data_IF_295240314388
#
_entry.id   IF_295240314388
#
_cell.length_a   1.000
_cell.length_b   1.000
_cell.length_c   1.000
_cell.angle_alpha   90.00
_cell.angle_beta   90.00
_cell.angle_gamma   90.00
#
_symmetry.space_group_name_H-M   'P 1'
#
loop_
_entity.id
_entity.type
_entity.pdbx_description
1 polymer ?
#
# COMPACT_ATOMS: atom_id res chain seq x y z
N UNK A 1 -15.35 21.22 -4.70
CA UNK A 1 -14.46 21.55 -4.33
C UNK A 1 -14.43 23.35 -3.62
N UNK A 2 -15.66 23.57 -3.82
CA UNK A 2 -16.08 24.91 -3.58
C UNK A 2 -16.29 25.89 -2.34
N UNK A 3 -15.57 24.80 -1.22
CA UNK A 3 -15.79 24.98 0.29
C UNK A 3 -14.82 26.15 0.42
N UNK A 4 -14.67 27.31 0.91
CA UNK A 4 -13.73 28.30 0.99
C UNK A 4 -13.00 27.74 2.56
N UNK A 5 -13.28 26.96 2.99
CA UNK A 5 -12.64 26.27 4.30
C UNK A 5 -12.55 24.79 4.49
N UNK A 6 -11.96 24.42 3.90
CA UNK A 6 -11.90 22.72 3.56
C UNK A 6 -10.92 22.77 4.26
N UNK A 7 -10.90 21.07 5.02
CA UNK A 7 -10.03 20.36 5.64
C UNK A 7 -8.71 20.14 5.28
N UNK A 8 -7.55 20.58 5.65
CA UNK A 8 -6.47 20.58 5.29
C UNK A 8 -6.07 19.38 5.00
N UNK A 9 -6.11 18.54 5.54
CA UNK A 9 -5.43 16.86 5.71
C UNK A 9 -7.16 16.30 5.86
N UNK A 10 -6.64 15.14 4.44
CA UNK A 10 -8.04 13.89 4.35
C UNK A 10 -7.09 12.85 4.28
N UNK A 11 -7.51 11.74 4.83
CA UNK A 11 -7.11 10.68 5.92
C UNK A 11 -8.17 9.76 4.69
N UNK A 12 -7.50 8.86 3.85
CA UNK A 12 -8.78 7.93 2.99
C UNK A 12 -8.53 6.50 3.01
N UNK A 13 -8.93 5.57 3.67
CA UNK A 13 -9.53 3.95 3.48
C UNK A 13 -10.41 3.99 2.48
N UNK A 14 -9.79 3.90 1.08
CA UNK A 14 -10.49 3.44 0.41
C UNK A 14 -9.64 2.90 -1.03
N UNK A 15 -10.12 1.82 -1.44
CA UNK A 15 -9.01 1.78 -2.75
C UNK A 15 -10.01 0.28 -3.55
N UNK A 16 -9.27 0.33 -5.07
CA UNK A 16 -9.84 -1.16 -5.89
C UNK A 16 -8.59 -1.44 -6.43
N UNK A 17 -8.80 -2.22 -7.52
CA UNK A 17 -7.55 -2.17 -8.16
C UNK A 17 -7.59 -1.51 -9.31
N UNK A 18 -6.58 -0.68 -9.76
CA UNK A 18 -6.58 0.17 -10.81
C UNK A 18 -7.10 -0.83 -12.27
N UNK A 19 -6.64 -1.70 -12.47
CA UNK A 19 -7.36 -2.26 -13.81
C UNK A 19 -8.49 -2.32 -14.15
N UNK A 20 -9.54 -2.49 -12.45
CA UNK A 20 -10.83 -2.33 -12.33
C UNK A 20 -11.92 -1.19 -12.80
N UNK A 21 -10.65 -0.02 -13.06
CA UNK A 21 -11.46 0.98 -13.55
C UNK A 21 -10.60 1.16 -14.99
N UNK A 22 -11.51 2.09 -16.00
CA UNK A 22 -11.57 2.99 -17.14
C UNK A 22 -10.46 3.57 -16.87
N UNK A 23 -9.34 4.23 -18.40
CA UNK A 23 -8.54 4.88 -17.92
C UNK A 23 -8.79 6.31 -17.81
N UNK A 24 -10.55 6.97 -18.67
CA UNK A 24 -10.91 8.05 -18.30
C UNK A 24 -11.49 8.56 -17.33
N UNK A 25 -11.93 7.20 -16.12
CA UNK A 25 -12.47 7.45 -14.66
C UNK A 25 -10.62 7.59 -13.70
N UNK A 26 -9.95 7.01 -14.16
CA UNK A 26 -8.48 7.25 -13.28
C UNK A 26 -8.05 8.97 -13.81
N UNK A 27 -8.07 9.11 -14.84
CA UNK A 27 -7.55 10.75 -15.29
C UNK A 27 -8.32 11.71 -14.77
N UNK A 28 -9.69 10.91 -14.72
CA UNK A 28 -10.75 12.31 -14.38
C UNK A 28 -10.25 12.45 -12.95
N UNK A 29 -10.36 11.51 -12.14
CA UNK A 29 -10.38 11.77 -10.42
C UNK A 29 -8.72 11.76 -10.06
N UNK A 30 -7.83 11.36 -10.81
CA UNK A 30 -6.53 11.89 -10.82
C UNK A 30 -6.45 13.67 -11.00
N UNK A 31 -7.60 14.10 -11.96
CA UNK A 31 -7.54 15.44 -11.79
C UNK A 31 -7.84 16.35 -10.78
N UNK A 32 -9.20 15.25 -9.86
CA UNK A 32 -9.54 15.67 -8.64
C UNK A 32 -8.42 15.95 -7.57
N UNK A 33 -7.43 14.76 -7.72
CA UNK A 33 -6.44 15.27 -6.82
C UNK A 33 -5.52 16.23 -7.05
N UNK A 34 -5.47 16.60 -7.92
CA UNK A 34 -4.44 17.41 -8.76
C UNK A 34 -5.16 19.25 -8.37
N UNK A 35 -6.46 19.25 -8.08
CA UNK A 35 -7.09 20.33 -7.95
C UNK A 35 -7.48 20.43 -6.85
N UNK A 36 -7.05 19.46 -5.50
CA UNK A 36 -7.21 19.41 -4.16
C UNK A 36 -5.43 19.95 -4.11
N UNK A 37 -4.49 19.16 -4.82
CA UNK A 37 -3.21 20.02 -4.66
C UNK A 37 -3.18 21.36 -5.32
N UNK A 38 -3.67 21.78 -6.08
CA UNK A 38 -3.44 23.43 -6.03
C UNK A 38 -3.87 23.90 -4.91
N UNK A 39 -4.90 23.72 -4.39
CA UNK A 39 -5.36 24.51 -3.59
C UNK A 39 -4.22 24.42 -2.03
N UNK A 40 -3.79 23.55 -1.68
CA UNK A 40 -2.62 23.24 -1.16
C UNK A 40 -2.87 21.95 -0.07
N UNK A 41 -4.00 21.07 -0.19
CA UNK A 41 -4.81 20.25 0.44
C UNK A 41 -3.71 19.01 0.53
N UNK A 42 -3.82 18.36 1.24
CA UNK A 42 -3.03 17.29 1.96
C UNK A 42 -4.29 15.64 1.63
N UNK A 43 -4.27 15.14 1.05
CA UNK A 43 -4.45 13.71 0.53
C UNK A 43 -3.79 12.66 1.14
N UNK A 44 -4.02 11.99 1.89
CA UNK A 44 -3.67 10.43 2.36
C UNK A 44 -4.40 8.83 1.51
N UNK A 45 -3.97 8.06 1.34
CA UNK A 45 -4.23 7.15 0.79
C UNK A 45 -3.83 5.99 1.35
N UNK A 46 -4.59 4.80 1.82
CA UNK A 46 -4.22 3.60 2.20
C UNK A 46 -3.80 2.64 1.03
N UNK A 47 -2.53 1.83 0.91
CA UNK A 47 -2.02 1.57 -0.36
C UNK A 47 -2.37 0.22 -0.18
N UNK A 48 -2.84 -0.37 0.01
CA UNK A 48 -3.59 -1.45 0.23
C UNK A 48 -2.85 -2.61 1.04
N UNK A 49 -3.68 -3.51 1.22
CA UNK A 49 -3.58 -4.89 2.80
C UNK A 49 -3.11 -6.01 1.73
N UNK A 50 -3.20 -6.22 0.38
CA UNK A 50 -2.59 -7.14 -0.22
C UNK A 50 -1.31 -7.80 -0.39
N UNK A 51 -0.43 -7.15 -0.12
CA UNK A 51 0.82 -6.70 -0.71
C UNK A 51 1.07 -6.01 -2.08
N UNK A 52 1.74 -6.89 -3.28
CA UNK A 52 2.05 -6.83 -4.37
C UNK A 52 0.78 -7.15 -5.48
N UNK A 53 0.09 -7.67 -5.12
CA UNK A 53 -1.08 -8.08 -5.65
C UNK A 53 -2.41 -8.27 -4.90
N UNK A 54 -2.87 -6.69 -5.71
CA UNK A 54 -3.97 -6.20 -4.78
C UNK A 54 -5.68 -6.80 -5.53
N UNK A 55 -5.20 -7.83 -6.69
CA UNK A 55 -6.23 -8.41 -7.02
C UNK A 55 -6.81 -9.37 -6.10
N UNK A 56 -7.90 -9.84 -6.82
CA UNK A 56 -9.29 -11.18 -6.29
C UNK A 56 -7.97 -12.59 -5.43
N UNK A 57 -8.31 -12.14 -3.86
CA UNK A 57 -7.22 -13.57 -3.57
C UNK A 57 -8.31 -14.97 -3.74
N UNK A 58 -9.04 -14.95 -4.61
CA UNK A 58 -9.40 -16.07 -4.76
C UNK A 58 -9.10 -16.61 -5.78
N UNK A 59 -7.97 -16.31 -6.72
CA UNK A 59 -7.43 -17.47 -7.40
C UNK A 59 -6.93 -18.00 -6.86
N UNK A 60 -7.14 -19.72 -7.38
CA UNK A 60 -6.75 -20.66 -6.40
C UNK A 60 -4.93 -20.68 -6.49
N UNK A 61 -4.48 -19.59 -7.35
CA UNK A 61 -2.92 -19.65 -7.70
C UNK A 61 -2.39 -18.96 -8.15
N UNK A 62 -2.09 -17.88 -7.34
CA UNK A 62 -0.88 -16.90 -7.08
C UNK A 62 0.29 -17.87 -8.42
N UNK A 63 0.16 -17.82 -10.06
CA UNK A 63 0.22 -18.37 -10.53
C UNK A 63 1.84 -17.30 -10.82
N UNK A 64 3.18 -17.78 -11.00
CA UNK A 64 3.83 -17.11 -11.15
C UNK A 64 4.56 -15.83 -12.86
N UNK A 65 3.60 -16.37 -13.14
CA UNK A 65 3.00 -15.48 -14.44
C UNK A 65 2.11 -14.73 -14.18
N UNK A 66 1.86 -14.21 -13.25
CA UNK A 66 0.58 -13.12 -12.85
C UNK A 66 1.61 -11.49 -12.63
N UNK A 67 1.64 -10.90 -13.32
CA UNK A 67 1.96 -9.20 -13.70
C UNK A 67 1.19 -8.85 -11.88
N UNK A 68 2.14 -8.16 -11.31
CA UNK A 68 1.51 -7.06 -10.23
C UNK A 68 0.49 -6.39 -10.28
N UNK A 69 -0.28 -5.90 -9.37
CA UNK A 69 -1.76 -5.32 -9.44
C UNK A 69 -1.61 -4.19 -8.59
N UNK A 70 -1.42 -3.06 -8.97
CA UNK A 70 -1.72 -1.84 -7.93
C UNK A 70 -2.71 -1.51 -7.87
N UNK A 71 -3.10 -0.61 -6.56
CA UNK A 71 -4.07 -0.24 -6.07
C UNK A 71 -4.15 1.37 -6.50
N UNK A 72 -5.52 1.53 -7.03
CA UNK A 72 -6.30 3.47 -6.92
C UNK A 72 -7.47 3.47 -5.79
N UNK A 73 -7.06 4.46 -5.13
CA UNK A 73 -6.31 5.85 -6.00
C UNK A 73 -4.77 5.91 -4.91
N UNK A 74 -4.20 4.72 -4.67
CA UNK A 74 -2.67 4.82 -3.94
C UNK A 74 -1.81 5.09 -4.98
N UNK A 75 -2.26 4.83 -6.32
CA UNK A 75 -0.88 4.64 -7.43
C UNK A 75 -1.17 5.91 -8.03
N UNK A 76 -2.29 7.00 -7.45
CA UNK A 76 -1.91 8.21 -8.20
C UNK A 76 -0.17 8.85 -7.81
N UNK A 77 0.16 9.85 -8.32
CA UNK A 77 1.04 11.06 -8.54
C UNK A 77 0.74 11.89 -7.52
N UNK A 78 -0.55 12.47 -7.19
CA UNK A 78 -0.83 13.37 -6.37
C UNK A 78 -1.94 13.21 -5.00
N UNK A 79 -1.76 12.03 -4.62
CA UNK A 79 -1.53 11.86 -3.21
C UNK A 79 -0.45 10.88 -2.70
N UNK A 80 -0.75 11.18 -1.20
CA UNK A 80 0.45 10.66 -0.34
C UNK A 80 -0.30 8.93 -0.13
N UNK A 81 0.39 7.94 -0.44
CA UNK A 81 -0.35 6.89 -0.19
C UNK A 81 0.72 6.53 0.68
N UNK A 82 0.09 5.85 1.83
CA UNK A 82 0.34 5.15 3.19
C UNK A 82 0.67 3.58 3.53
N UNK A 83 2.17 3.32 3.77
CA UNK A 83 2.10 1.95 3.98
C UNK A 83 1.79 1.52 5.14
N UNK A 84 1.74 -0.12 5.79
CA UNK A 84 2.05 -0.31 7.06
C UNK A 84 3.01 -0.74 7.41
N UNK A 85 3.44 -0.79 8.93
CA UNK A 85 4.86 -1.21 9.29
C UNK A 85 4.02 -2.09 10.72
N UNK A 86 4.71 -2.70 11.12
CA UNK A 86 4.56 -3.05 13.12
C UNK A 86 6.05 -3.40 13.20
N UNK A 87 5.71 -3.43 14.92
CA UNK A 87 7.01 -3.93 15.35
C UNK A 87 7.25 -5.42 15.53
N UNK A 88 8.42 -6.15 14.97
CA UNK A 88 9.07 -6.99 15.10
C UNK A 88 9.83 -6.92 16.63
N UNK A 89 9.39 -7.64 17.46
CA UNK A 89 9.96 -7.77 18.61
C UNK A 89 9.59 -9.73 18.84
N UNK A 90 10.95 -10.32 18.86
CA UNK A 90 10.93 -11.52 18.74
C UNK A 90 10.30 -12.59 20.31
N UNK A 91 9.53 -11.46 21.02
CA UNK A 91 8.42 -11.84 22.34
C UNK A 91 6.93 -11.58 22.72
N UNK A 92 6.74 -11.54 21.41
CA UNK A 92 5.40 -11.48 21.30
C UNK A 92 4.95 -13.22 21.12
N UNK A 93 3.37 -13.58 21.73
CA UNK A 93 2.90 -14.64 21.42
C UNK A 93 2.76 -15.52 19.78
N UNK A 94 2.37 -14.45 19.40
CA UNK A 94 2.28 -14.47 17.89
C UNK A 94 3.57 -15.51 16.98
N UNK A 95 5.07 -14.96 17.79
CA UNK A 95 6.15 -15.70 16.79
C UNK A 95 5.75 -17.57 17.09
N UNK A 96 4.82 -17.77 17.79
CA UNK A 96 4.37 -19.31 17.81
C UNK A 96 3.32 -19.48 17.60
N UNK A 97 2.82 -18.71 16.60
CA UNK A 97 1.22 -19.31 16.31
C UNK A 97 1.66 -19.76 14.51
N UNK A 98 0.62 -20.13 14.26
CA UNK A 98 0.64 -20.13 12.43
C UNK A 98 -0.42 -19.20 12.37
N UNK A 99 -0.59 -18.25 11.35
CA UNK A 99 -1.73 -17.51 11.05
C UNK A 99 -1.91 -17.92 9.26
N UNK A 100 -3.37 -18.23 8.98
CA UNK A 100 -3.43 -18.85 8.02
C UNK A 100 -2.71 -19.66 7.13
N UNK A 101 -2.10 -20.42 7.79
CA UNK A 101 -0.82 -21.64 7.62
C UNK A 101 0.35 -21.50 6.98
N UNK A 102 0.62 -20.28 7.27
CA UNK A 102 1.52 -19.32 7.00
C UNK A 102 3.18 -19.44 8.17
N UNK A 103 3.86 -20.16 8.03
CA UNK A 103 5.18 -20.52 9.51
C UNK A 103 5.38 -18.72 9.06
N UNK A 104 5.17 -18.24 10.56
CA UNK A 104 6.04 -17.21 10.90
C UNK A 104 6.98 -16.89 11.52
N UNK A 105 8.40 -15.67 10.48
CA UNK A 105 9.47 -15.77 10.55
C UNK A 105 9.59 -14.41 11.75
N UNK A 106 10.48 -14.43 12.57
CA UNK A 106 10.44 -12.99 13.51
C UNK A 106 11.85 -13.27 13.78
N UNK A 107 12.69 -13.02 12.59
CA UNK A 107 14.00 -12.94 12.34
C UNK A 107 14.54 -11.44 12.79
N UNK A 108 13.94 -10.34 12.35
CA UNK A 108 13.99 -9.20 12.85
C UNK A 108 14.16 -8.39 14.05
N UNK A 109 14.46 -7.14 14.22
CA UNK A 109 14.13 -6.23 15.76
C UNK A 109 13.72 -5.03 15.55
N UNK A 110 12.89 -4.14 15.59
CA UNK A 110 12.52 -3.18 15.65
C UNK A 110 11.37 -3.01 14.22
N UNK A 111 10.83 -2.13 13.53
CA UNK A 111 10.15 -1.68 12.61
C UNK A 111 10.18 -2.53 11.66
N UNK A 112 8.93 -3.24 11.13
CA UNK A 112 9.39 -4.16 9.76
C UNK A 112 8.03 -3.73 8.95
N UNK A 113 8.38 -4.38 7.71
CA UNK A 113 6.71 -4.23 6.63
C UNK A 113 6.11 -5.27 7.75
N UNK A 114 4.72 -4.78 7.85
CA UNK A 114 3.38 -5.74 7.79
C UNK A 114 3.25 -6.58 6.64
N UNK A 115 3.52 -8.07 7.46
CA UNK A 115 3.42 -9.09 6.44
C UNK A 115 2.62 -10.35 7.59
N UNK A 116 2.23 -10.81 6.40
CA UNK A 116 1.44 -12.26 7.01
C UNK A 116 2.58 -13.26 7.23
N UNK A 117 3.40 -13.15 6.19
CA UNK A 117 5.01 -14.45 6.92
C UNK A 117 5.58 -13.66 8.47
N UNK A 118 4.92 -12.24 9.03
CA UNK A 118 6.11 -11.88 9.99
C UNK A 118 4.97 -11.37 10.86
N UNK A 119 3.86 -12.17 11.05
CA UNK A 119 2.31 -12.43 11.98
C UNK A 119 1.57 -11.05 11.57
N UNK A 120 1.43 -10.44 11.18
CA UNK A 120 0.67 -9.33 10.38
C UNK A 120 -0.66 -10.11 10.08
N UNK A 121 -1.99 -9.31 9.86
CA UNK A 121 -3.00 -9.65 9.60
C UNK A 121 -3.33 -9.33 7.68
N UNK A 122 -2.53 -8.52 7.46
CA UNK A 122 -2.33 -8.10 6.42
C UNK A 122 -0.94 -7.88 5.89
N UNK A 123 -0.35 -7.68 4.38
CA UNK A 123 0.80 -7.73 3.57
C UNK A 123 0.56 -6.18 3.08
N UNK A 124 1.91 -5.16 3.63
CA UNK A 124 1.65 -3.74 3.57
C UNK A 124 1.92 -3.70 1.65
N UNK A 125 0.55 -3.06 0.93
CA UNK A 125 0.65 -2.56 -0.07
C UNK A 125 1.50 -1.86 -0.46
N UNK A 126 1.72 -2.07 -1.92
CA UNK A 126 2.89 -1.16 -2.82
C UNK A 126 3.44 -1.87 -3.81
N UNK A 127 3.67 -0.94 -4.92
CA UNK A 127 3.85 -1.37 -6.34
C UNK A 127 4.36 -0.03 -7.38
N UNK A 128 4.07 -0.75 -8.17
CA UNK A 128 4.21 0.17 -9.64
C UNK A 128 2.90 0.55 -10.51
N UNK A 129 2.53 1.71 -10.57
CA UNK A 129 1.42 1.90 -11.72
C UNK A 129 1.24 1.39 -13.04
N UNK A 130 0.43 0.44 -13.19
CA UNK A 130 0.07 0.58 -14.56
C UNK A 130 -0.37 1.82 -15.76
N UNK A 131 -0.59 3.09 -15.25
CA UNK A 131 -1.31 3.66 -15.77
C UNK A 131 -0.78 5.13 -15.71
N UNK A 132 -0.05 5.36 -14.77
CA UNK A 132 0.49 6.45 -14.45
C UNK A 132 2.02 6.85 -14.49
N UNK A 133 2.26 7.57 -15.64
CA UNK A 133 3.58 7.61 -15.37
C UNK A 133 4.71 8.24 -14.43
N UNK A 134 5.47 7.60 -14.18
CA UNK A 134 6.47 8.21 -13.13
C UNK A 134 7.07 9.85 -12.87
N UNK A 135 6.02 10.34 -11.69
CA UNK A 135 6.73 11.51 -11.71
C UNK A 135 8.13 11.96 -11.12
N UNK A 136 8.89 13.07 -11.57
CA UNK A 136 9.82 13.80 -11.46
C UNK A 136 10.53 13.72 -10.12
N UNK A 137 9.82 14.27 -9.42
CA UNK A 137 10.07 13.95 -7.96
C UNK A 137 10.84 12.26 -7.17
N UNK A 138 10.42 11.66 -8.05
CA UNK A 138 10.66 10.36 -7.37
C UNK A 138 11.74 9.16 -8.54
N UNK A 139 12.22 9.94 -9.67
CA UNK A 139 13.26 9.36 -10.46
C UNK A 139 14.14 9.28 -9.73
N UNK A 140 15.19 9.58 -8.98
CA UNK A 140 16.10 9.12 -8.19
C UNK A 140 15.92 7.80 -7.18
N UNK A 141 14.83 8.02 -6.44
CA UNK A 141 14.54 6.89 -5.35
C UNK A 141 14.39 5.61 -6.18
N UNK A 142 13.26 5.35 -7.36
CA UNK A 142 12.67 4.78 -7.92
C UNK A 142 14.17 4.29 -8.58
N UNK A 143 14.80 4.83 -9.38
CA UNK A 143 16.04 4.24 -10.17
C UNK A 143 17.21 3.78 -9.18
N UNK A 144 17.35 3.73 -7.43
CA UNK A 144 18.15 3.89 -6.71
C UNK A 144 17.60 2.14 -6.45
N UNK A 145 16.28 2.44 -6.27
CA UNK A 145 15.52 0.58 -5.36
C UNK A 145 15.60 -0.25 -6.92
N UNK A 146 15.75 0.02 -8.13
CA UNK A 146 15.58 -1.06 -9.19
C UNK A 146 16.62 -1.16 -9.64
N UNK A 147 17.83 -0.39 -8.88
CA UNK A 147 19.02 -1.16 -9.05
C UNK A 147 19.61 -1.70 -7.77
N UNK A 148 18.69 -2.14 -7.11
CA UNK A 148 19.14 -2.77 -5.42
C UNK A 148 19.46 -4.59 -6.08
N UNK A 149 19.74 -5.05 -5.08
CA UNK A 149 19.79 -6.44 -5.06
C UNK A 149 18.97 -7.17 -5.00
N UNK A 150 18.07 -6.58 -4.22
CA UNK A 150 17.04 -7.55 -3.83
C UNK A 150 16.30 -7.44 -5.12
N UNK A 151 15.57 -5.94 -5.26
CA UNK A 151 14.65 -5.54 -6.50
C UNK A 151 15.37 -6.28 -8.05
N UNK A 152 16.55 -6.07 -8.62
CA UNK A 152 17.08 -6.78 -9.48
C UNK A 152 17.12 -8.60 -9.80
N UNK A 153 16.75 -9.13 -8.53
CA UNK A 153 16.17 -10.35 -8.24
C UNK A 153 14.54 -10.77 -8.81
N UNK A 154 13.84 -10.09 -8.90
CA UNK A 154 12.27 -9.74 -8.95
C UNK A 154 12.53 -9.54 -10.83
N UNK A 155 11.86 -10.66 -11.33
CA UNK A 155 11.64 -10.42 -12.96
C UNK A 155 10.92 -9.02 -13.14
N UNK A 156 11.71 -8.87 -14.24
CA UNK A 156 10.98 -7.57 -14.51
C UNK A 156 9.43 -7.62 -15.79
N UNK A 157 8.71 -8.85 -15.47
CA UNK A 157 8.26 -9.08 -16.52
C UNK A 157 6.38 -8.98 -15.50
N UNK A 158 6.88 -8.47 -14.43
CA UNK A 158 5.50 -8.56 -13.30
C UNK A 158 5.53 -7.75 -13.11
N UNK A 159 6.34 -6.45 -13.42
CA UNK A 159 5.42 -5.24 -12.97
C UNK A 159 6.29 -3.86 -13.98
N UNK A 160 5.20 -2.65 -13.89
CA UNK A 160 6.18 -1.33 -14.48
C UNK A 160 7.07 -0.58 -13.95
N UNK A 161 8.37 -1.10 -14.65
CA UNK A 161 9.67 -0.35 -14.28
C UNK A 161 9.40 1.14 -14.07
N UNK A 162 8.93 1.37 -15.19
CA UNK A 162 8.95 3.33 -15.57
C UNK A 162 7.60 4.09 -15.03
N UNK A 163 6.64 3.76 -14.32
CA UNK A 163 5.28 4.28 -13.95
C UNK A 163 5.64 4.51 -12.70
N UNK A 164 4.66 4.94 -11.91
CA UNK A 164 4.50 5.66 -10.92
C UNK A 164 4.79 4.96 -9.41
N UNK A 165 5.67 4.74 -8.55
CA UNK A 165 6.20 3.50 -7.71
C UNK A 165 5.18 3.88 -6.30
N UNK A 166 5.06 3.32 -5.79
CA UNK A 166 4.62 3.21 -4.31
C UNK A 166 4.23 2.43 -3.25
N UNK A 167 4.18 2.67 -2.08
CA UNK A 167 3.96 3.89 -1.28
C UNK A 167 4.78 4.79 -1.58
N UNK A 168 4.52 6.17 -0.70
CA UNK A 168 5.54 7.13 -0.33
C UNK A 168 5.81 7.46 0.84
N UNK A 169 5.46 6.73 1.88
CA UNK A 169 5.70 6.73 3.08
C UNK A 169 4.87 5.64 3.83
N UNK A 170 5.36 4.89 4.99
CA UNK A 170 4.64 3.95 5.79
C UNK A 170 4.90 4.34 7.35
N UNK A 171 3.61 3.61 8.11
CA UNK A 171 3.44 4.15 9.66
C UNK A 171 2.70 2.79 10.43
N UNK A 172 3.19 2.65 11.70
CA UNK A 172 2.27 1.15 11.78
C UNK A 172 0.75 1.24 11.72
N UNK A 173 0.78 0.10 11.69
CA UNK A 173 -0.90 -0.31 11.17
C UNK A 173 -1.00 -1.87 11.45
N UNK A 174 -0.52 -2.21 12.49
CA UNK A 174 -0.40 -3.37 13.46
C UNK A 174 -1.22 -3.57 15.19
N UNK A 175 -2.56 -3.77 15.50
CA UNK A 175 -2.61 -4.35 16.64
C UNK A 175 -3.07 -2.86 17.14
N UNK A 176 -3.88 -2.08 16.15
CA UNK A 176 -4.49 -0.73 16.94
C UNK A 176 -5.74 -1.11 17.38
N UNK A 177 -6.04 -1.01 18.80
CA UNK A 177 -7.80 -1.46 19.46
C UNK A 177 -8.19 -0.20 19.09
N UNK A 178 -9.54 -0.95 18.56
CA UNK A 178 -11.16 -0.18 18.26
C UNK A 178 -11.76 -1.01 19.04
N UNK A 179 -13.02 0.15 19.01
CA UNK A 179 -14.26 -0.83 19.61
C UNK A 179 -15.19 -0.17 18.47
N UNK A 180 -15.55 -1.67 17.86
CA UNK A 180 -16.87 -1.17 17.00
C UNK A 180 -18.14 -2.04 17.82
N UNK A 181 -19.31 -1.84 17.07
CA UNK A 181 -20.39 -2.12 17.06
C UNK A 181 -20.56 -2.87 18.64
N UNK A 182 -19.79 -2.39 20.06
CA UNK A 182 -19.92 -2.49 20.85
C UNK A 182 -18.88 -3.70 21.74
N UNK A 183 -18.38 -3.76 20.70
CA UNK A 183 -17.04 -4.85 21.41
C UNK A 183 -15.50 -4.11 20.71
N UNK A 184 -14.30 -4.17 21.89
CA UNK A 184 -13.06 -3.73 21.67
C UNK A 184 -12.22 -5.19 20.74
N UNK A 185 -11.94 -4.77 19.57
CA UNK A 185 -11.37 -5.26 18.29
C UNK A 185 -9.82 -4.53 17.99
N UNK A 186 -9.51 -5.88 18.12
CA UNK A 186 -7.56 -5.84 17.71
C UNK A 186 -7.93 -5.21 15.68
N UNK A 187 -7.23 -4.16 15.26
CA UNK A 187 -7.33 -4.14 14.13
C UNK A 187 -5.85 -3.81 13.25
N UNK A 188 -5.72 -4.41 11.89
CA UNK A 188 -4.57 -4.23 11.07
C UNK A 188 -4.95 -3.76 9.29
N UNK A 189 -4.16 -3.03 8.89
CA UNK A 189 -4.52 -2.31 7.78
C UNK A 189 -3.45 -0.94 7.53
N UNK A 190 -3.35 -1.14 6.47
CA UNK A 190 -2.52 0.57 5.69
C UNK A 190 -4.06 1.32 6.13
N UNK A 191 -5.03 0.94 6.00
CA UNK A 191 -6.49 1.85 6.82
C UNK A 191 -6.13 2.27 8.51
N UNK A 192 -5.63 1.55 8.92
CA UNK A 192 -5.38 2.29 10.89
C UNK A 192 -4.02 3.13 10.46
N UNK A 193 -3.14 2.42 9.57
CA UNK A 193 -2.11 3.52 9.52
C UNK A 193 -1.28 5.08 8.30
N UNK A 194 -2.92 5.06 7.71
CA UNK A 194 -3.85 6.11 7.14
C UNK A 194 -4.08 6.87 8.29
#
# INVERSE_FOLDING_TARGET
LNSSNPPLVSSVSYGGTENDYSEEFLDRVNTEFQKAASRGLTILFASGDSGVNNADTTAPNCTEAQHFVPLFPASSPYVTAVGATQFSTQTLPVCSQDVIGVPITCDKTGEITCSITTGSRITSGGGFSDHFAQPSYQQSVVSAYLASSEVSKIPSQYYNRTNRAYPDIAACGRNFLVYISGSWDPVDGTSAAT
#
